data_IF_823921071349
#
_entry.id   IF_823921071349
#
_cell.length_a   1.000
_cell.length_b   1.000
_cell.length_c   1.000
_cell.angle_alpha   90.00
_cell.angle_beta   90.00
_cell.angle_gamma   90.00
#
_symmetry.space_group_name_H-M   'P 1'
#
loop_
_entity.id
_entity.type
_entity.pdbx_description
1 polymer ?
#
# COMPACT_ATOMS: atom_id res chain seq x y z
N UNK A 1 -18.52 5.64 9.67
CA UNK A 1 -17.36 5.72 9.32
C UNK A 1 -17.19 5.58 7.14
N UNK A 2 -16.50 7.04 6.77
CA UNK A 2 -16.75 6.17 5.49
C UNK A 2 -15.89 5.30 5.46
N UNK A 3 -15.65 4.74 3.82
CA UNK A 3 -15.25 3.69 3.32
C UNK A 3 -13.62 4.12 2.89
N UNK A 4 -12.75 4.21 3.44
CA UNK A 4 -11.64 4.65 2.42
C UNK A 4 -11.41 3.85 1.47
N UNK A 5 -11.79 4.40 0.04
CA UNK A 5 -11.66 3.77 -1.35
C UNK A 5 -10.64 4.71 -2.03
N UNK A 6 -9.86 3.01 -1.82
CA UNK A 6 -8.70 4.27 -3.34
C UNK A 6 -9.02 4.28 -4.41
N UNK A 7 -9.76 5.84 -4.72
CA UNK A 7 -9.83 6.44 -6.41
C UNK A 7 -8.53 6.17 -7.44
N UNK A 8 -8.47 5.59 -8.65
CA UNK A 8 -8.52 5.24 -9.52
C UNK A 8 -7.05 6.05 -9.99
N UNK A 9 -7.70 7.85 -9.67
CA UNK A 9 -7.03 9.07 -9.27
C UNK A 9 -5.83 8.98 -8.66
N UNK A 10 -6.51 8.71 -7.18
CA UNK A 10 -5.26 8.52 -6.43
C UNK A 10 -3.92 7.56 -6.55
N UNK A 11 -4.25 6.47 -7.01
CA UNK A 11 -3.29 5.19 -6.90
C UNK A 11 -2.44 6.09 -8.23
N UNK A 12 -3.29 6.49 -9.11
CA UNK A 12 -2.14 7.07 -10.78
C UNK A 12 -1.22 7.45 -10.00
N UNK A 13 -1.41 8.95 -9.29
CA UNK A 13 -0.80 10.10 -9.52
C UNK A 13 0.02 9.85 -8.08
N UNK A 14 -0.11 8.94 -7.18
CA UNK A 14 0.66 8.49 -6.10
C UNK A 14 1.90 7.19 -6.65
N UNK A 15 1.27 6.59 -7.85
CA UNK A 15 2.61 5.86 -8.78
C UNK A 15 3.29 6.36 -9.36
N UNK A 16 2.41 7.60 -9.74
CA UNK A 16 3.88 8.25 -10.78
C UNK A 16 4.46 9.49 -10.36
N UNK A 17 4.45 9.85 -8.86
CA UNK A 17 5.47 10.17 -7.79
C UNK A 17 6.39 9.37 -7.44
N UNK A 18 6.23 8.10 -7.42
CA UNK A 18 6.96 7.25 -7.00
C UNK A 18 8.04 6.61 -8.00
N UNK A 19 7.39 6.65 -9.17
CA UNK A 19 7.91 6.52 -10.71
C UNK A 19 9.21 7.91 -10.84
N UNK A 20 8.34 8.85 -10.44
CA UNK A 20 9.31 10.12 -10.69
C UNK A 20 10.76 10.48 -9.66
N UNK A 21 10.34 9.65 -8.39
CA UNK A 21 11.60 9.53 -7.26
C UNK A 21 12.52 8.79 -7.28
N UNK A 22 11.99 7.90 -8.49
CA UNK A 22 12.78 6.40 -8.71
C UNK A 22 13.67 6.45 -10.03
N UNK A 23 13.17 7.41 -11.04
CA UNK A 23 13.69 7.49 -12.53
C UNK A 23 14.19 9.27 -12.63
N UNK A 24 14.32 10.10 -12.05
CA UNK A 24 15.01 11.29 -12.24
C UNK A 24 16.22 11.08 -11.48
N UNK A 25 17.05 11.89 -12.76
CA UNK A 25 16.64 12.45 -13.87
C UNK A 25 16.90 11.88 -15.25
N UNK A 26 17.56 10.59 -15.24
CA UNK A 26 18.40 9.81 -16.07
C UNK A 26 17.63 8.60 -16.37
N UNK A 27 16.26 8.09 -15.83
CA UNK A 27 16.34 6.87 -16.00
C UNK A 27 16.29 6.05 -15.18
N UNK A 28 16.47 4.57 -16.06
CA UNK A 28 17.54 3.60 -14.86
C UNK A 28 18.41 3.07 -16.01
N UNK A 29 19.42 3.68 -15.65
CA UNK A 29 20.92 3.73 -16.36
C UNK A 29 21.34 1.98 -16.37
N UNK A 30 20.91 1.64 -15.58
CA UNK A 30 21.48 -0.21 -15.57
C UNK A 30 20.23 -0.98 -16.80
N UNK A 31 18.92 -0.32 -16.34
CA UNK A 31 18.27 -1.48 -17.61
C UNK A 31 18.77 -0.89 -19.13
N UNK A 32 19.24 0.08 -18.87
CA UNK A 32 19.56 0.66 -20.35
C UNK A 32 20.63 -0.35 -21.30
N UNK A 33 21.59 -0.53 -19.96
CA UNK A 33 22.80 -1.29 -20.94
C UNK A 33 21.90 -2.51 -21.53
N UNK A 34 21.16 -2.97 -21.02
CA UNK A 34 20.52 -4.63 -21.42
C UNK A 34 20.12 -4.06 -23.23
N UNK A 35 21.02 -5.14 -24.10
CA UNK A 35 20.68 -5.32 -25.65
C UNK A 35 19.39 -5.80 -26.07
N UNK A 36 19.03 -6.76 -25.01
CA UNK A 36 17.71 -7.57 -25.62
C UNK A 36 16.59 -6.83 -24.97
N UNK A 37 15.56 -6.60 -25.22
CA UNK A 37 14.00 -6.06 -24.84
C UNK A 37 13.26 -7.04 -25.21
N UNK A 38 13.06 -8.33 -24.99
CA UNK A 38 11.81 -9.32 -25.35
C UNK A 38 11.06 -9.50 -24.43
N UNK A 39 9.94 -9.96 -25.06
CA UNK A 39 8.75 -10.20 -23.60
C UNK A 39 8.94 -11.47 -22.94
N UNK A 40 8.76 -11.04 -21.88
CA UNK A 40 9.20 -12.04 -20.61
C UNK A 40 7.89 -12.30 -19.91
N UNK A 41 7.79 -13.45 -18.62
CA UNK A 41 6.66 -13.41 -17.88
C UNK A 41 7.69 -14.00 -17.10
N UNK A 42 7.06 -13.09 -15.76
CA UNK A 42 7.77 -13.26 -14.60
C UNK A 42 6.60 -13.40 -13.49
N UNK A 43 6.92 -14.09 -12.36
CA UNK A 43 6.02 -14.43 -11.31
C UNK A 43 6.68 -13.67 -10.34
N UNK A 44 5.54 -13.12 -9.67
CA UNK A 44 5.59 -12.05 -7.93
C UNK A 44 5.61 -12.92 -6.77
N UNK A 45 6.26 -13.20 -5.80
CA UNK A 45 6.19 -14.21 -5.26
C UNK A 45 6.14 -13.92 -3.29
N UNK A 46 5.13 -14.26 -2.82
CA UNK A 46 4.95 -14.12 -1.39
C UNK A 46 6.55 -15.06 -0.49
N UNK A 47 7.84 -14.01 0.13
CA UNK A 47 8.73 -14.59 0.72
C UNK A 47 8.43 -15.00 2.02
N UNK A 48 7.06 -14.43 2.76
CA UNK A 48 6.78 -15.01 3.84
C UNK A 48 5.49 -14.68 4.42
N UNK A 49 4.52 -15.85 5.18
CA UNK A 49 3.24 -15.26 5.59
C UNK A 49 2.88 -14.04 5.88
N UNK A 50 1.60 -13.47 5.52
CA UNK A 50 1.06 -12.45 5.71
C UNK A 50 -0.36 -12.40 5.07
N UNK A 51 -0.83 -10.61 5.39
CA UNK A 51 -1.91 -10.44 4.00
C UNK A 51 -1.36 -9.64 3.40
N UNK A 52 -1.86 -10.15 1.87
CA UNK A 52 -1.42 -9.33 0.71
C UNK A 52 -2.17 -8.00 0.41
N UNK A 53 -1.70 -6.82 0.07
CA UNK A 53 -2.12 -5.43 -0.30
C UNK A 53 -1.03 -4.51 -0.88
N UNK A 54 -1.65 -3.77 -2.07
CA UNK A 54 -0.96 -2.98 -2.41
C UNK A 54 -0.93 -3.42 -3.98
N UNK A 55 -2.03 -4.38 -4.62
CA UNK A 55 -1.82 -5.29 -6.07
C UNK A 55 -2.23 -3.91 -7.10
N UNK A 56 -3.20 -3.01 -6.73
CA UNK A 56 -3.89 -2.07 -8.11
C UNK A 56 -2.23 -1.02 -7.64
N UNK A 57 -1.82 -0.71 -6.75
CA UNK A 57 -0.51 -0.12 -6.98
C UNK A 57 0.23 -0.39 -7.49
N UNK A 58 0.71 -1.73 -7.53
CA UNK A 58 1.64 -2.16 -8.19
C UNK A 58 1.64 -2.58 -9.93
N UNK A 59 -0.20 -3.04 -10.09
CA UNK A 59 -0.72 -2.98 -11.48
C UNK A 59 -0.46 -1.83 -12.06
N UNK A 60 -0.62 -0.44 -11.48
CA UNK A 60 -0.69 1.08 -12.13
C UNK A 60 0.53 1.06 -12.17
N UNK A 61 1.86 0.94 -11.47
CA UNK A 61 3.27 1.18 -11.31
C UNK A 61 3.39 1.11 -13.02
N UNK A 62 3.25 -1.08 -13.29
CA UNK A 62 3.55 -1.31 -14.29
C UNK A 62 2.53 -0.94 -15.96
N UNK A 63 1.41 -0.18 -15.94
CA UNK A 63 0.65 0.16 -16.66
C UNK A 63 1.05 2.12 -16.87
N UNK A 64 1.81 2.16 -15.97
CA UNK A 64 2.41 3.79 -16.25
C UNK A 64 3.25 3.53 -17.18
N UNK A 65 4.10 2.40 -16.84
CA UNK A 65 5.41 2.29 -17.98
C UNK A 65 5.36 1.94 -19.52
N UNK A 66 4.29 0.82 -19.00
CA UNK A 66 4.07 0.52 -20.58
C UNK A 66 2.47 -0.12 -20.23
N UNK A 67 1.46 0.30 -21.15
CA UNK A 67 0.26 -0.14 -21.12
C UNK A 67 -0.26 -1.60 -21.77
N UNK A 68 0.62 -1.99 -22.20
CA UNK A 68 0.34 -3.55 -22.98
C UNK A 68 1.32 -4.74 -21.99
N UNK A 69 1.53 -4.13 -21.22
CA UNK A 69 1.98 -5.07 -19.61
C UNK A 69 0.84 -5.75 -19.06
N UNK A 70 0.65 -7.23 -19.50
CA UNK A 70 -0.09 -7.69 -18.30
C UNK A 70 0.36 -7.87 -17.54
N UNK A 71 -0.79 -7.31 -15.95
CA UNK A 71 -0.97 -8.12 -14.97
C UNK A 71 -1.68 -8.82 -14.64
N UNK A 72 -2.01 -10.19 -13.97
CA UNK A 72 -2.48 -11.07 -13.96
C UNK A 72 -2.54 -11.37 -12.41
N UNK A 73 -3.52 -10.91 -11.33
CA UNK A 73 -3.66 -10.84 -10.09
C UNK A 73 -4.31 -12.36 -9.77
N UNK A 74 -3.15 -13.29 -8.61
CA UNK A 74 -3.42 -14.43 -8.35
C UNK A 74 -4.25 -14.64 -7.24
N UNK A 75 -3.92 -13.84 -6.52
CA UNK A 75 -4.01 -13.63 -4.96
C UNK A 75 -4.77 -12.51 -4.92
N UNK A 76 -6.04 -12.20 -4.46
CA UNK A 76 -7.05 -10.87 -4.10
C UNK A 76 -6.23 -10.01 -2.40
N UNK A 77 -6.46 -8.97 -2.51
CA UNK A 77 -6.15 -7.74 -2.35
C UNK A 77 -6.77 -8.35 -0.87
N UNK A 78 -5.91 -8.32 0.38
CA UNK A 78 -6.80 -8.35 1.92
C UNK A 78 -6.61 -10.10 1.91
N UNK A 79 -6.10 -10.87 1.18
CA UNK A 79 -6.15 -12.10 1.47
C UNK A 79 -4.95 -13.23 1.81
N UNK A 80 -4.70 -14.08 2.78
CA UNK A 80 -3.87 -14.47 3.30
C UNK A 80 -2.69 -15.16 2.18
N UNK A 81 -1.70 -14.98 2.68
CA UNK A 81 -0.13 -15.57 1.83
C UNK A 81 0.65 -16.33 2.25
N UNK A 82 0.87 -17.44 1.89
CA UNK A 82 2.14 -18.30 2.90
C UNK A 82 3.91 -17.69 1.57
N UNK A 83 4.75 -18.11 2.58
CA UNK A 83 5.84 -18.36 1.33
C UNK A 83 5.64 -19.37 0.80
N UNK A 84 6.30 -18.89 -0.85
CA UNK A 84 6.06 -19.46 -2.13
C UNK A 84 4.83 -19.19 -2.15
N UNK A 85 3.77 -18.62 -2.54
CA UNK A 85 2.74 -17.88 -2.57
C UNK A 85 2.87 -17.40 -4.33
N UNK A 86 2.61 -17.58 -5.00
CA UNK A 86 2.39 -16.74 -6.27
C UNK A 86 1.23 -15.75 -6.69
N UNK A 87 1.22 -14.53 -6.10
CA UNK A 87 0.73 -13.19 -6.13
C UNK A 87 0.32 -12.69 -7.14
N UNK A 88 0.89 -12.66 -8.36
CA UNK A 88 0.48 -12.19 -9.75
C UNK A 88 1.29 -12.89 -10.72
N UNK A 89 1.47 -12.75 -12.42
CA UNK A 89 1.69 -12.87 -13.17
C UNK A 89 1.89 -11.51 -13.57
N UNK A 90 2.98 -11.38 -14.24
CA UNK A 90 3.59 -10.02 -15.03
C UNK A 90 3.80 -10.57 -16.56
N UNK A 91 3.25 -9.88 -17.43
CA UNK A 91 4.15 -10.14 -18.88
C UNK A 91 4.37 -9.04 -19.53
N UNK A 92 5.37 -9.02 -20.28
CA UNK A 92 5.36 -7.55 -21.11
C UNK A 92 7.18 -7.50 -21.81
N UNK A 93 7.71 -6.37 -22.02
CA UNK A 93 8.89 -6.27 -22.03
C UNK A 93 9.56 -6.06 -21.21
N UNK A 94 10.80 -6.72 -21.22
CA UNK A 94 11.49 -7.16 -19.94
C UNK A 94 12.22 -5.46 -19.38
N UNK A 95 12.59 -5.04 -19.87
CA UNK A 95 13.43 -3.53 -19.80
C UNK A 95 12.25 -2.98 -18.42
N UNK A 96 10.64 -2.92 -18.97
CA UNK A 96 9.85 -2.04 -18.36
C UNK A 96 9.27 -2.79 -17.53
N UNK A 97 9.65 -4.13 -16.93
CA UNK A 97 9.16 -4.89 -15.67
C UNK A 97 10.15 -4.34 -15.17
N UNK A 98 11.33 -4.37 -15.32
CA UNK A 98 12.76 -4.25 -14.47
C UNK A 98 12.66 -3.01 -13.59
N UNK A 99 12.00 -1.86 -14.61
CA UNK A 99 12.05 -0.13 -14.47
C UNK A 99 11.39 -0.22 -13.02
N UNK A 100 9.92 -0.87 -13.16
CA UNK A 100 8.86 -0.85 -12.24
C UNK A 100 9.37 -1.60 -10.99
N UNK A 101 9.69 -2.82 -11.13
CA UNK A 101 10.30 -3.88 -10.11
C UNK A 101 9.86 -2.99 -8.84
N UNK A 102 10.98 -2.39 -8.17
CA UNK A 102 11.28 -1.54 -7.03
C UNK A 102 10.22 -0.76 -6.10
N UNK A 103 9.34 0.01 -7.23
CA UNK A 103 8.10 0.65 -6.90
C UNK A 103 7.28 0.07 -6.69
N UNK A 104 6.60 -1.31 -7.58
CA UNK A 104 5.40 -2.15 -7.31
C UNK A 104 6.04 -2.68 -6.04
N UNK A 105 7.21 -3.24 -5.82
CA UNK A 105 7.46 -3.96 -4.64
C UNK A 105 7.31 -3.18 -3.27
N UNK A 106 8.29 -2.12 -3.38
CA UNK A 106 7.61 -1.02 -2.40
C UNK A 106 6.18 -0.80 -1.58
N UNK A 107 5.06 -0.17 -2.74
CA UNK A 107 3.83 -0.53 -2.35
C UNK A 107 3.25 -1.62 -2.12
N UNK A 108 3.86 -2.89 -2.37
CA UNK A 108 2.92 -4.15 -1.73
C UNK A 108 3.59 -4.24 -0.73
N UNK A 109 5.28 -4.09 -0.17
CA UNK A 109 5.60 -4.60 1.29
C UNK A 109 5.01 -3.68 2.42
N UNK A 110 4.81 -2.16 2.31
CA UNK A 110 4.73 -1.29 2.91
C UNK A 110 3.25 -1.41 3.23
N UNK A 111 2.02 -2.00 2.13
CA UNK A 111 0.82 -2.19 2.59
C UNK A 111 0.72 -3.11 2.91
N UNK A 112 1.10 -4.64 2.63
CA UNK A 112 1.18 -6.30 2.72
C UNK A 112 1.92 -5.92 4.91
N UNK A 113 2.97 -5.19 4.88
CA UNK A 113 3.42 -5.29 6.32
C UNK A 113 2.88 -4.80 7.27
N UNK A 114 2.20 -3.11 7.19
CA UNK A 114 0.73 -2.48 7.67
C UNK A 114 -0.19 -4.08 7.82
N UNK A 115 -0.90 -4.26 6.76
CA UNK A 115 -2.02 -5.44 6.96
C UNK A 115 -1.74 -6.34 8.14
N UNK A 116 -0.66 -6.70 7.27
CA UNK A 116 0.04 -8.48 8.17
C UNK A 116 0.08 -7.86 9.87
N UNK A 117 0.51 -6.86 10.17
CA UNK A 117 0.95 -6.31 11.44
C UNK A 117 -0.54 -5.97 12.37
N UNK A 118 -1.47 -5.49 11.90
CA UNK A 118 -2.55 -4.74 11.99
C UNK A 118 -3.72 -6.25 12.69
N UNK A 119 -3.58 -7.79 11.38
CA UNK A 119 -3.90 -8.47 11.66
C UNK A 119 -3.91 -9.54 12.88
N UNK A 120 -2.31 -9.23 13.22
CA UNK A 120 -1.48 -10.14 14.43
C UNK A 120 -2.51 -9.43 15.51
N UNK A 121 -2.36 -8.05 15.12
CA UNK A 121 -2.95 -7.62 16.57
C UNK A 121 -4.88 -7.90 17.09
N UNK A 122 -5.63 -7.86 15.87
CA UNK A 122 -7.05 -8.00 15.67
C UNK A 122 -6.96 -9.97 16.00
N UNK A 123 -6.08 -10.59 15.53
CA UNK A 123 -6.72 -11.79 16.16
C UNK A 123 -5.79 -11.82 18.09
N UNK A 124 -4.92 -11.23 18.30
CA UNK A 124 -5.05 -11.20 19.75
C UNK A 124 -6.03 -10.63 20.61
N UNK A 125 -6.92 -9.60 19.98
CA UNK A 125 -7.65 -8.70 20.87
C UNK A 125 -8.69 -9.57 20.82
N UNK A 126 -9.15 -10.55 19.81
CA UNK A 126 -10.42 -11.56 19.95
C UNK A 126 -11.52 -10.64 18.78
N UNK A 127 -12.86 -11.21 19.82
CA UNK A 127 -14.17 -10.64 18.91
C UNK A 127 -14.59 -9.28 20.07
N UNK A 128 -14.21 -9.18 21.28
CA UNK A 128 -14.85 -8.17 22.03
C UNK A 128 -14.47 -7.22 21.73
N UNK A 129 -12.27 -7.27 21.37
CA UNK A 129 -12.36 -5.83 21.36
C UNK A 129 -11.85 -5.33 19.95
N UNK A 130 -11.91 -4.46 19.71
CA UNK A 130 -11.15 -3.49 18.08
C UNK A 130 -10.07 -2.81 17.82
N UNK A 131 -9.29 -2.84 16.91
CA UNK A 131 -8.17 -2.50 17.10
C UNK A 131 -8.39 -1.60 15.74
N UNK A 132 -8.14 -0.06 16.16
CA UNK A 132 -8.19 0.72 16.15
C UNK A 132 -7.17 1.86 15.26
N UNK A 133 -7.15 2.42 14.29
CA UNK A 133 -5.65 2.92 14.06
C UNK A 133 -5.55 4.32 14.60
N UNK A 134 -4.87 4.97 14.61
CA UNK A 134 -4.59 6.71 15.09
C UNK A 134 -4.34 7.91 13.91
N UNK A 135 -3.82 8.72 14.09
CA UNK A 135 -3.11 9.77 12.90
C UNK A 135 -1.66 10.21 12.91
N UNK A 136 -0.91 9.15 13.60
CA UNK A 136 0.08 8.97 14.26
C UNK A 136 0.61 8.49 12.82
N UNK A 137 0.69 8.90 11.65
CA UNK A 137 0.84 8.14 10.07
C UNK A 137 2.22 9.14 9.62
N UNK A 138 3.35 8.51 9.02
CA UNK A 138 3.89 9.06 7.86
C UNK A 138 3.23 10.19 6.97
N UNK A 139 3.87 10.80 6.86
CA UNK A 139 3.46 12.29 5.98
C UNK A 139 2.74 11.78 4.83
N UNK A 140 1.99 12.21 3.83
CA UNK A 140 1.18 12.23 3.01
C UNK A 140 1.15 10.29 2.51
N UNK A 141 1.26 9.99 3.68
CA UNK A 141 0.95 8.40 3.38
C UNK A 141 -0.16 7.24 4.49
N UNK A 142 -1.17 8.66 4.55
CA UNK A 142 -2.16 8.17 5.98
C UNK A 142 -3.28 7.64 4.64
N UNK A 143 -3.54 8.07 3.59
CA UNK A 143 -4.43 7.25 2.94
C UNK A 143 -4.28 5.99 3.45
N UNK A 144 -3.16 5.34 2.62
CA UNK A 144 -2.59 3.80 2.19
C UNK A 144 -2.39 3.28 3.06
N UNK A 145 -1.73 3.87 4.32
CA UNK A 145 -1.99 3.71 5.87
C UNK A 145 -3.11 3.06 6.52
N UNK A 146 -4.63 3.85 6.33
CA UNK A 146 -5.15 3.76 6.86
C UNK A 146 -6.20 2.56 6.06
N UNK A 147 -5.88 2.60 5.12
CA UNK A 147 -6.24 1.40 4.06
C UNK A 147 -5.49 0.15 4.86
N UNK A 148 -4.49 -0.09 4.52
CA UNK A 148 -3.90 -1.32 5.15
C UNK A 148 -4.04 -1.56 6.04
N UNK A 149 -3.91 -1.10 7.52
CA UNK A 149 -5.27 -0.98 8.48
C UNK A 149 -6.55 -2.12 8.34
N UNK A 150 -7.75 -1.55 7.21
CA UNK A 150 -8.73 -2.19 7.37
C UNK A 150 -8.57 -3.53 6.58
N UNK A 151 -7.64 -3.88 5.57
CA UNK A 151 -7.13 -4.91 4.96
C UNK A 151 -6.96 -5.72 6.26
N UNK A 152 -6.11 -5.18 7.23
CA UNK A 152 -5.34 -6.36 8.34
C UNK A 152 -6.96 -7.06 8.97
N UNK A 153 -7.93 -5.79 9.10
CA UNK A 153 -8.93 -6.19 9.86
C UNK A 153 -9.04 -5.29 10.81
N UNK A 154 -8.85 -4.00 11.10
CA UNK A 154 -8.63 -3.42 11.86
C UNK A 154 -9.65 -2.07 11.48
N UNK A 155 -10.08 -1.18 12.57
CA UNK A 155 -10.81 -0.03 11.95
C UNK A 155 -9.99 1.38 11.75
N UNK A 156 -10.64 1.92 11.26
CA UNK A 156 -9.74 3.77 11.40
C UNK A 156 -10.41 4.69 12.39
N UNK A 157 -9.79 5.38 12.94
CA UNK A 157 -10.08 6.32 13.92
C UNK A 157 -10.39 7.52 12.66
N UNK A 158 -10.92 8.53 13.22
CA UNK A 158 -10.81 10.37 12.29
C UNK A 158 -9.60 10.24 11.19
N UNK A 159 -10.04 10.75 10.22
CA UNK A 159 -9.10 11.35 8.95
C UNK A 159 -7.99 12.38 9.09
N UNK A 160 -8.77 13.49 9.49
CA UNK A 160 -8.49 14.08 9.39
C UNK A 160 -9.26 15.20 10.74
N UNK A 161 -8.60 16.14 10.68
CA UNK A 161 -9.23 17.05 11.79
C UNK A 161 -10.50 17.58 11.52
N UNK A 162 -11.16 17.84 10.37
CA UNK A 162 -12.38 17.74 10.03
C UNK A 162 -13.21 16.55 10.11
N UNK A 163 -12.74 15.40 9.93
CA UNK A 163 -13.68 14.09 10.16
C UNK A 163 -14.85 13.72 12.01
N UNK A 164 -13.88 14.13 12.73
CA UNK A 164 -14.55 14.01 14.01
C UNK A 164 -13.98 14.68 14.81
N UNK A 165 -14.68 15.45 15.97
CA UNK A 165 -14.33 15.77 16.92
C UNK A 165 -13.36 14.73 18.23
N UNK A 166 -12.59 15.51 18.78
CA UNK A 166 -11.26 14.46 19.48
C UNK A 166 -10.77 15.88 20.53
N UNK A 167 -12.08 15.48 22.42
CA UNK A 167 -11.76 15.75 23.17
C UNK A 167 -10.05 14.92 23.78
N UNK A 168 -9.11 15.50 23.90
CA UNK A 168 -7.97 14.53 24.82
C UNK A 168 -7.25 15.58 26.38
N UNK A 169 -6.76 15.05 26.84
CA UNK A 169 -6.40 15.13 27.74
C UNK A 169 -5.40 17.11 27.71
N UNK A 170 -4.93 17.21 26.61
CA UNK A 170 -4.62 18.62 26.99
C UNK A 170 -6.32 19.73 26.64
N UNK A 171 -7.31 19.26 26.10
CA UNK A 171 -8.10 20.30 25.77
C UNK A 171 -9.16 20.16 27.03
N UNK A 172 -9.24 19.06 27.91
CA UNK A 172 -10.04 18.67 29.10
C UNK A 172 -9.18 19.37 30.25
N UNK A 173 -7.56 19.32 30.51
CA UNK A 173 -7.68 20.48 31.33
C UNK A 173 -7.37 21.80 31.06
N UNK A 174 -7.49 22.43 30.19
CA UNK A 174 -8.26 23.83 29.62
C UNK A 174 -9.51 24.04 30.01
N UNK A 175 -10.22 23.06 29.87
CA UNK A 175 -11.66 23.42 29.87
C UNK A 175 -11.92 22.83 32.00
N UNK A 176 -11.10 22.43 32.73
CA UNK A 176 -11.36 22.66 33.43
C UNK A 176 -10.70 23.52 34.66
N UNK A 177 -9.65 24.59 33.60
CA UNK A 177 -9.42 25.68 34.45
C UNK A 177 -10.11 26.80 33.86
N UNK A 178 -11.21 26.97 33.23
CA UNK A 178 -11.97 27.83 33.39
C UNK A 178 -13.49 27.87 33.81
N UNK A 179 -13.35 27.00 34.88
CA UNK A 179 -15.07 27.17 35.30
C UNK A 179 -14.75 27.38 36.94
N UNK A 180 -13.68 28.66 36.93
CA UNK A 180 -13.99 29.05 38.62
C UNK A 180 -14.96 30.55 38.20
#
# INVERSE_FOLDING_TARGET
>A
MPKIQLSKNFIRSTCKLALNEDLYPLGDITTNLLKNNSISKVKLISNQKGIIGGLEFAKETFNLLDKNIKFQIKKNEGSKVTRGSVIAVIEGKIKNILIGERVALNFLSHISGIATKTNKFVKKAGKKTKICCTRKTIPNLRVIQKYAVKLGGGTNHRFNLSDEYLICLLYTSDAADEVD
#
